data_IF_057534856579
#
_entry.id   IF_057534856579
#
_cell.length_a   1.000
_cell.length_b   1.000
_cell.length_c   1.000
_cell.angle_alpha   90.00
_cell.angle_beta   90.00
_cell.angle_gamma   90.00
#
_symmetry.space_group_name_H-M   'P 1'
#
loop_
_entity.id
_entity.type
_entity.pdbx_description
1 polymer ?
#
# COMPACT_ATOMS: atom_id res chain seq x y z
N UNK A 1 -30.90 -12.06 19.29
CA UNK A 1 -29.80 -12.29 19.23
C UNK A 1 -28.83 -11.24 19.66
N UNK A 2 -28.06 -11.44 20.30
CA UNK A 2 -27.35 -10.44 21.40
C UNK A 2 -25.65 -10.06 20.49
N UNK A 3 -26.04 -9.18 19.70
CA UNK A 3 -24.79 -8.58 18.86
C UNK A 3 -23.65 -8.62 19.59
N UNK A 4 -24.06 -8.24 20.46
CA UNK A 4 -22.58 -7.46 21.92
C UNK A 4 -22.16 -9.07 21.80
N UNK A 5 -22.22 -9.90 22.12
CA UNK A 5 -22.21 -11.07 22.80
C UNK A 5 -21.53 -12.18 21.62
N UNK A 6 -22.05 -11.87 20.43
CA UNK A 6 -21.41 -12.48 19.27
C UNK A 6 -20.19 -12.16 19.10
N UNK A 7 -19.65 -10.46 18.98
CA UNK A 7 -18.51 -9.83 18.87
C UNK A 7 -17.79 -10.36 20.07
N UNK A 8 -18.01 -10.32 20.80
CA UNK A 8 -17.07 -10.72 21.93
C UNK A 8 -16.50 -12.38 22.10
N UNK A 9 -17.63 -12.99 21.43
CA UNK A 9 -16.85 -14.57 21.00
C UNK A 9 -16.00 -14.39 19.97
N UNK A 10 -16.27 -14.05 18.67
CA UNK A 10 -15.50 -13.86 17.71
C UNK A 10 -13.72 -12.76 17.87
N UNK A 11 -14.03 -12.19 18.90
CA UNK A 11 -12.52 -11.50 19.33
C UNK A 11 -11.95 -12.66 20.02
N UNK A 12 -12.79 -13.08 20.91
CA UNK A 12 -12.14 -14.10 21.89
C UNK A 12 -11.31 -15.07 21.33
N UNK A 13 -12.54 -15.81 20.34
CA UNK A 13 -11.57 -16.95 19.56
C UNK A 13 -10.80 -16.55 18.37
N UNK A 14 -10.43 -15.32 17.89
CA UNK A 14 -9.23 -14.66 17.21
C UNK A 14 -8.04 -14.45 18.04
N UNK A 15 -8.26 -14.17 19.59
CA UNK A 15 -7.11 -13.43 20.51
C UNK A 15 -6.59 -15.12 21.08
N UNK A 16 -7.33 -16.21 21.41
CA UNK A 16 -7.01 -17.48 21.79
C UNK A 16 -6.65 -17.90 20.72
N UNK A 17 -6.41 -17.85 19.43
CA UNK A 17 -5.49 -18.43 18.47
C UNK A 17 -4.09 -17.70 18.09
N UNK A 18 -4.15 -16.55 18.86
CA UNK A 18 -2.87 -15.61 18.55
C UNK A 18 -1.99 -15.14 19.52
N UNK A 19 -0.72 -14.76 19.67
CA UNK A 19 0.01 -14.37 21.12
C UNK A 19 -0.40 -12.63 20.88
N UNK A 20 -1.64 -12.19 20.18
CA UNK A 20 -1.80 -10.64 20.01
C UNK A 20 -3.12 -10.63 21.10
N UNK A 21 -3.16 -9.43 21.50
CA UNK A 21 -3.87 -9.02 22.36
C UNK A 21 -5.05 -7.94 22.04
N UNK A 22 -4.91 -7.78 20.61
CA UNK A 22 -5.43 -6.83 19.49
C UNK A 22 -5.88 -7.63 18.12
N UNK A 23 -7.20 -7.02 17.90
CA UNK A 23 -8.10 -7.63 16.42
C UNK A 23 -8.38 -6.42 15.35
N UNK A 24 -7.62 -6.32 15.01
CA UNK A 24 -7.54 -5.53 13.48
C UNK A 24 -9.25 -5.72 13.38
N UNK A 25 -9.88 -3.93 12.82
CA UNK A 25 -11.36 -3.78 12.57
C UNK A 25 -11.40 -4.37 11.41
N UNK A 26 -10.72 -4.54 10.27
CA UNK A 26 -10.88 -5.17 8.89
C UNK A 26 -11.28 -6.81 8.90
N UNK A 27 -10.33 -6.73 9.89
CA UNK A 27 -10.49 -8.88 10.06
C UNK A 27 -12.04 -8.80 10.64
N UNK A 28 -12.53 -8.42 11.96
CA UNK A 28 -13.62 -8.71 12.35
C UNK A 28 -15.04 -8.48 11.62
N UNK A 29 -14.75 -7.10 10.95
CA UNK A 29 -15.48 -6.77 10.05
C UNK A 29 -16.08 -7.69 8.68
N UNK A 30 -14.60 -8.18 8.59
CA UNK A 30 -14.68 -10.07 7.39
C UNK A 30 -15.15 -10.54 7.74
N UNK A 31 -15.36 -11.17 8.97
CA UNK A 31 -15.40 -12.42 9.83
C UNK A 31 -17.53 -12.24 10.06
N UNK A 32 -17.82 -10.97 10.94
CA UNK A 32 -18.60 -10.71 10.89
C UNK A 32 -20.03 -10.55 9.47
N UNK A 33 -19.51 -10.10 8.48
CA UNK A 33 -19.81 -10.11 6.98
C UNK A 33 -20.01 -11.02 6.53
N UNK A 34 -19.30 -12.59 6.80
CA UNK A 34 -19.77 -14.03 6.65
C UNK A 34 -20.70 -14.64 7.18
N UNK A 35 -20.96 -14.16 8.23
CA UNK A 35 -22.39 -14.36 8.88
C UNK A 35 -23.44 -13.49 8.67
N UNK A 36 -23.24 -12.62 8.00
CA UNK A 36 -24.41 -11.57 7.27
C UNK A 36 -24.55 -10.77 8.36
N UNK A 37 -23.40 -10.03 9.26
CA UNK A 37 -24.08 -9.26 10.01
C UNK A 37 -23.02 -8.08 10.00
N UNK A 38 -23.21 -7.07 9.16
CA UNK A 38 -22.60 -5.77 8.96
C UNK A 38 -22.52 -4.50 10.63
N UNK A 39 -21.15 -4.59 10.69
CA UNK A 39 -20.83 -3.39 12.17
C UNK A 39 -20.31 -2.24 10.97
N UNK A 40 -20.77 -1.16 11.79
CA UNK A 40 -20.12 0.23 11.71
C UNK A 40 -18.88 0.26 12.57
N UNK A 41 -17.80 1.06 12.24
CA UNK A 41 -16.51 1.64 12.93
C UNK A 41 -17.28 2.42 14.53
N UNK A 42 -18.00 3.00 14.25
CA UNK A 42 -18.80 3.87 15.42
C UNK A 42 -19.11 3.08 16.40
N UNK A 43 -20.16 2.01 16.25
CA UNK A 43 -20.58 0.59 16.77
C UNK A 43 -19.61 1.09 18.16
N UNK A 44 -18.47 0.63 18.02
CA UNK A 44 -17.31 0.01 19.34
C UNK A 44 -17.24 1.43 20.01
N UNK A 45 -17.12 2.60 19.52
CA UNK A 45 -17.45 3.86 19.84
C UNK A 45 -18.21 4.26 21.31
N UNK A 46 -19.40 3.09 20.82
CA UNK A 46 -20.16 3.93 21.66
C UNK A 46 -20.54 2.52 22.79
N UNK A 47 -19.79 1.66 22.54
CA UNK A 47 -19.96 0.37 23.85
C UNK A 47 -18.50 0.33 24.65
N UNK A 48 -18.33 0.38 25.81
CA UNK A 48 -17.65 0.33 27.03
C UNK A 48 -16.96 -0.32 27.08
N UNK A 49 -17.56 -2.32 26.99
CA UNK A 49 -17.34 -3.07 26.73
C UNK A 49 -15.84 -3.38 26.12
N UNK A 50 -15.59 -2.42 24.91
CA UNK A 50 -14.55 -2.83 23.76
C UNK A 50 -13.81 -1.20 23.87
N UNK A 51 -11.91 -1.93 23.91
CA UNK A 51 -11.42 -0.88 24.14
C UNK A 51 -10.86 -0.71 22.02
N UNK A 52 -10.61 0.28 22.00
CA UNK A 52 -10.66 0.72 20.37
C UNK A 52 -9.14 1.32 20.69
N UNK A 53 -8.20 1.32 19.79
CA UNK A 53 -6.92 1.94 19.90
C UNK A 53 -6.58 2.43 18.36
N UNK A 54 -6.90 3.11 17.83
CA UNK A 54 -6.67 4.02 16.61
C UNK A 54 -5.60 4.36 16.04
N UNK A 55 -4.69 4.09 14.80
CA UNK A 55 -3.50 4.43 14.63
C UNK A 55 -4.05 5.90 13.63
N UNK A 56 -2.48 6.08 13.52
CA UNK A 56 -2.13 7.39 12.65
C UNK A 56 -3.02 7.65 10.77
N UNK A 57 -3.62 5.90 10.54
CA UNK A 57 -4.29 5.97 9.72
C UNK A 57 -5.60 5.55 10.19
N UNK A 58 -5.94 6.76 9.45
CA UNK A 58 -8.11 6.69 10.25
C UNK A 58 -8.71 5.26 9.96
N UNK A 59 -8.54 4.62 8.76
CA UNK A 59 -8.69 3.39 8.53
C UNK A 59 -8.49 2.48 8.89
N UNK A 60 -7.27 2.47 10.04
CA UNK A 60 -7.11 1.52 10.50
C UNK A 60 -6.81 1.57 12.31
N UNK A 61 -8.08 0.39 12.60
CA UNK A 61 -7.92 0.43 14.27
C UNK A 61 -7.87 -0.62 14.05
N UNK A 62 -7.70 -1.00 15.74
CA UNK A 62 -7.79 -1.96 16.58
C UNK A 62 -8.75 -2.65 17.98
N UNK A 63 -9.32 -3.60 17.75
CA UNK A 63 -10.38 -3.56 19.21
C UNK A 63 -9.78 -4.88 19.47
N UNK A 64 -9.88 -4.57 21.55
CA UNK A 64 -9.45 -5.43 22.37
C UNK A 64 -10.80 -5.42 23.14
N UNK A 65 -10.52 -7.01 24.00
CA UNK A 65 -11.68 -7.12 24.93
C UNK A 65 -10.76 -6.57 26.17
N UNK A 66 -11.63 -5.95 27.48
CA UNK A 66 -10.55 -5.25 28.39
C UNK A 66 -10.06 -6.40 29.46
N UNK A 67 -10.81 -7.50 29.09
CA UNK A 67 -9.90 -8.74 29.91
C UNK A 67 -9.15 -9.38 29.45
N UNK A 68 -8.12 -8.78 28.34
CA UNK A 68 -7.10 -9.32 27.62
C UNK A 68 -5.69 -7.81 27.38
N UNK A 69 -6.08 -6.69 28.40
CA UNK A 69 -5.30 -5.78 28.44
C UNK A 69 -4.15 -6.47 29.18
N UNK A 70 -2.60 -6.03 29.29
CA UNK A 70 -1.81 -6.26 30.23
C UNK A 70 -1.61 -5.16 31.19
N UNK A 71 -1.92 -5.44 32.34
CA UNK A 71 -1.51 -4.43 33.41
C UNK A 71 -0.32 -3.06 33.18
N UNK A 72 0.39 -3.46 31.93
CA UNK A 72 1.85 -2.46 31.57
C UNK A 72 1.82 -2.83 30.23
N UNK A 73 2.21 -1.40 29.94
CA UNK A 73 2.89 -1.14 28.87
C UNK A 73 1.88 -0.52 27.88
N UNK A 74 1.78 0.42 27.24
CA UNK A 74 1.88 1.39 26.14
C UNK A 74 2.31 1.11 24.79
N UNK A 75 3.07 -0.08 24.65
CA UNK A 75 4.20 -0.43 23.89
C UNK A 75 3.39 -1.73 22.48
N UNK A 76 3.01 -1.14 21.99
CA UNK A 76 2.67 -2.00 20.14
C UNK A 76 2.92 -3.37 20.29
N UNK A 77 2.20 -4.54 19.58
CA UNK A 77 2.34 -5.51 18.88
C UNK A 77 3.61 -5.03 18.25
N UNK A 78 4.83 -5.78 17.60
CA UNK A 78 5.05 -5.54 16.19
C UNK A 78 4.34 -5.50 15.32
N UNK A 79 4.44 -4.67 14.24
CA UNK A 79 3.74 -5.40 13.21
C UNK A 79 4.25 -6.26 12.06
N UNK A 80 3.80 -7.13 12.35
CA UNK A 80 4.67 -8.48 11.67
C UNK A 80 3.89 -8.10 10.29
N UNK A 81 4.45 -7.85 9.10
CA UNK A 81 4.21 -7.97 7.83
C UNK A 81 3.45 -9.34 7.27
N UNK A 82 2.70 -10.23 7.41
CA UNK A 82 2.70 -11.36 6.96
C UNK A 82 2.35 -10.54 5.20
N UNK A 83 2.88 -11.44 4.61
CA UNK A 83 2.83 -11.52 3.01
C UNK A 83 1.26 -12.22 2.64
N UNK A 84 0.78 -11.20 2.23
CA UNK A 84 -0.76 -11.32 1.66
C UNK A 84 -0.40 -11.82 0.55
N UNK A 85 -0.89 -13.07 0.33
CA UNK A 85 -1.59 -14.15 -1.22
C UNK A 85 -2.50 -12.95 -1.65
N UNK A 86 -2.18 -12.68 -2.80
CA UNK A 86 -2.84 -11.88 -3.77
C UNK A 86 -4.60 -12.29 -3.53
N UNK A 87 -5.30 -10.80 -3.18
CA UNK A 87 -6.77 -10.89 -4.04
C UNK A 87 -6.74 -9.59 -4.65
N UNK A 88 -7.68 -9.72 -6.10
CA UNK A 88 -7.69 -8.67 -6.79
C UNK A 88 -8.88 -8.16 -6.11
N UNK A 89 -8.62 -6.64 -5.77
CA UNK A 89 -9.95 -5.95 -5.37
C UNK A 89 -10.08 -5.16 -6.47
N UNK A 90 -11.39 -5.08 -6.90
CA UNK A 90 -11.69 -3.88 -8.17
C UNK A 90 -12.19 -2.92 -7.10
N UNK A 91 -10.95 -1.42 -7.42
CA UNK A 91 -10.83 0.08 -6.75
C UNK A 91 -11.61 0.85 -7.07
N UNK A 92 -13.50 0.62 -6.57
CA UNK A 92 -13.97 2.03 -6.66
C UNK A 92 -13.36 3.27 -6.16
N UNK A 93 -13.64 4.25 -7.65
CA UNK A 93 -12.96 5.42 -7.86
C UNK A 93 -12.80 5.95 -6.39
N UNK A 94 -11.96 6.56 -5.69
CA UNK A 94 -11.67 7.80 -4.70
C UNK A 94 -10.82 9.12 -5.52
N UNK A 95 -11.21 9.94 -5.10
CA UNK A 95 -11.14 11.29 -5.55
C UNK A 95 -9.46 11.57 -5.87
N UNK A 96 -9.28 11.89 -7.28
CA UNK A 96 -8.12 11.96 -7.69
C UNK A 96 -7.67 13.56 -8.11
N UNK A 97 -6.61 13.91 -7.43
CA UNK A 97 -5.94 15.18 -7.57
C UNK A 97 -5.74 15.35 -9.18
N UNK A 98 -5.87 17.22 -9.15
CA UNK A 98 -5.83 17.13 -10.86
C UNK A 98 -3.89 16.92 -11.35
N UNK A 99 -4.67 16.41 -12.74
CA UNK A 99 -3.43 15.80 -13.58
C UNK A 99 -2.74 16.86 -14.26
N UNK A 100 -1.40 16.64 -14.88
CA UNK A 100 -1.21 16.95 -15.90
C UNK A 100 -1.70 16.70 -17.21
N UNK A 101 -1.85 17.02 -17.77
CA UNK A 101 -1.90 16.73 -19.49
C UNK A 101 -1.08 15.96 -20.47
N UNK A 102 -0.62 14.77 -19.76
CA UNK A 102 0.10 13.46 -20.14
C UNK A 102 -0.92 12.85 -21.30
N UNK A 103 -0.86 12.70 -22.26
CA UNK A 103 -1.33 12.55 -23.70
C UNK A 103 -1.22 10.77 -23.97
N UNK A 104 -2.00 10.11 -23.49
CA UNK A 104 -1.54 8.72 -23.97
C UNK A 104 -1.29 8.56 -24.93
N UNK A 105 -0.15 8.98 -25.61
CA UNK A 105 0.23 8.90 -27.51
C UNK A 105 0.56 7.29 -26.86
N UNK A 106 0.57 6.69 -28.12
CA UNK A 106 0.71 4.94 -27.97
C UNK A 106 1.94 4.96 -27.69
N UNK A 107 2.41 4.00 -26.75
CA UNK A 107 3.90 3.99 -26.63
C UNK A 107 3.95 3.38 -27.89
N UNK A 108 5.02 3.67 -28.61
CA UNK A 108 5.26 2.71 -29.94
C UNK A 108 7.18 2.12 -29.87
N UNK A 109 7.34 3.14 -29.20
CA UNK A 109 9.07 2.66 -29.47
C UNK A 109 9.59 2.69 -27.80
N UNK A 110 10.58 1.67 -27.79
CA UNK A 110 11.64 2.24 -26.11
C UNK A 110 11.85 3.46 -25.93
N UNK A 111 12.42 3.91 -26.77
CA UNK A 111 12.47 5.59 -26.59
C UNK A 111 11.37 6.75 -26.06
N UNK A 112 9.72 6.24 -26.84
CA UNK A 112 8.57 6.73 -26.10
C UNK A 112 8.67 5.50 -24.69
N UNK A 113 8.74 4.91 -24.41
CA UNK A 113 8.71 4.42 -23.26
C UNK A 113 9.50 4.91 -21.98
N UNK A 114 10.61 5.33 -22.44
CA UNK A 114 12.03 5.95 -21.34
C UNK A 114 10.85 7.23 -21.02
N UNK A 115 10.87 8.05 -22.01
CA UNK A 115 9.97 9.43 -22.13
C UNK A 115 8.92 9.08 -21.12
N UNK A 116 7.97 8.51 -21.45
CA UNK A 116 7.02 8.00 -20.46
C UNK A 116 7.49 8.10 -19.13
N UNK A 117 8.72 7.05 -19.08
CA UNK A 117 8.54 6.98 -17.47
C UNK A 117 9.45 8.20 -16.96
N UNK A 118 10.12 9.08 -17.57
CA UNK A 118 10.51 10.20 -17.37
C UNK A 118 9.50 11.41 -16.93
N UNK A 119 8.16 11.45 -17.43
CA UNK A 119 7.12 12.38 -17.22
C UNK A 119 6.65 11.72 -16.07
N UNK A 120 6.00 10.33 -16.02
CA UNK A 120 5.95 10.09 -14.52
C UNK A 120 6.65 10.36 -13.55
N UNK A 121 7.99 10.52 -13.42
CA UNK A 121 9.18 10.38 -12.63
C UNK A 121 8.50 12.05 -11.96
N UNK A 122 9.23 12.85 -12.91
CA UNK A 122 8.90 14.22 -12.96
C UNK A 122 7.34 14.70 -12.07
N UNK A 123 6.73 14.16 -12.85
CA UNK A 123 5.20 14.21 -11.86
C UNK A 123 5.32 13.65 -10.34
N UNK A 124 5.56 12.68 -10.17
CA UNK A 124 5.79 12.80 -8.46
C UNK A 124 7.01 12.99 -7.95
N UNK A 125 7.55 13.52 -8.67
CA UNK A 125 8.99 14.20 -7.55
C UNK A 125 8.93 15.91 -8.16
N UNK A 126 7.50 16.59 -8.25
CA UNK A 126 7.18 18.30 -8.70
C UNK A 126 7.55 18.76 -7.53
N UNK A 127 7.13 18.42 -6.40
CA UNK A 127 7.38 18.50 -4.97
C UNK A 127 8.36 18.48 -4.14
N UNK A 128 9.75 17.47 -4.48
CA UNK A 128 10.34 16.61 -4.23
C UNK A 128 11.70 16.33 -4.72
N UNK A 129 12.32 16.75 -5.58
CA UNK A 129 13.32 16.90 -6.76
C UNK A 129 14.17 15.40 -6.40
N UNK A 130 14.18 15.42 -5.13
CA UNK A 130 15.54 14.56 -4.63
C UNK A 130 15.34 13.60 -4.33
N UNK A 131 13.36 12.97 -4.35
CA UNK A 131 12.94 11.90 -3.81
C UNK A 131 13.18 10.52 -5.11
N UNK A 132 13.49 9.66 -3.94
CA UNK A 132 13.02 8.20 -4.11
C UNK A 132 12.07 7.41 -4.05
N UNK A 133 11.50 7.34 -5.36
CA UNK A 133 10.29 6.68 -5.77
C UNK A 133 10.89 5.14 -5.85
N UNK A 134 9.62 4.61 -4.70
CA UNK A 134 8.99 3.24 -5.18
C UNK A 134 8.59 3.00 -6.24
N UNK A 135 8.68 1.53 -6.55
CA UNK A 135 8.50 0.84 -8.13
C UNK A 135 7.35 0.37 -8.16
N UNK A 136 6.06 0.56 -7.02
CA UNK A 136 4.72 0.65 -6.82
C UNK A 136 4.26 1.41 -7.04
N UNK A 137 4.35 2.58 -6.29
CA UNK A 137 4.21 3.99 -6.80
C UNK A 137 4.09 4.43 -7.98
N UNK A 138 5.40 3.96 -8.76
CA UNK A 138 5.77 4.49 -10.09
C UNK A 138 5.18 3.49 -10.94
N UNK A 139 4.79 2.14 -10.91
CA UNK A 139 3.91 1.42 -11.54
C UNK A 139 2.55 1.56 -11.66
N UNK A 140 1.72 1.97 -10.55
CA UNK A 140 0.70 2.39 -10.53
C UNK A 140 0.45 3.65 -11.07
N UNK A 141 1.25 4.53 -10.87
CA UNK A 141 0.92 5.63 -11.71
C UNK A 141 0.82 5.31 -13.13
N UNK A 142 2.04 4.71 -14.00
CA UNK A 142 1.65 4.07 -14.82
C UNK A 142 0.56 3.61 -15.54
N UNK A 143 0.56 2.50 -14.70
CA UNK A 143 -0.76 1.75 -15.07
C UNK A 143 -2.04 3.07 -14.96
N UNK A 144 -2.47 3.85 -14.43
CA UNK A 144 -3.26 4.95 -14.38
C UNK A 144 -3.50 5.82 -15.52
N UNK A 145 -2.16 6.05 -15.45
CA UNK A 145 -2.24 7.08 -17.09
C UNK A 145 -2.38 6.27 -18.68
N UNK A 146 -1.70 4.65 -18.42
CA UNK A 146 -1.40 3.69 -19.81
C UNK A 146 -2.52 2.99 -19.94
N UNK A 147 -3.45 2.62 -18.86
CA UNK A 147 -4.46 1.66 -18.44
C UNK A 147 -3.56 -0.06 -18.86
N UNK A 148 -2.57 0.01 -18.75
CA UNK A 148 -1.59 -0.95 -18.84
C UNK A 148 -0.50 -1.75 -17.72
N UNK A 149 -0.21 -2.70 -17.59
CA UNK A 149 0.81 -3.03 -16.68
C UNK A 149 2.26 -2.90 -16.72
N UNK A 150 3.05 -1.94 -16.23
CA UNK A 150 4.41 -1.91 -16.35
C UNK A 150 5.23 -3.00 -16.89
N UNK A 151 4.74 -4.26 -16.51
CA UNK A 151 5.94 -5.51 -16.44
C UNK A 151 5.04 -5.62 -18.46
N UNK A 152 4.06 -5.52 -19.11
CA UNK A 152 3.26 -5.88 -20.16
C UNK A 152 3.98 -5.15 -20.85
N UNK A 153 4.22 -4.11 -20.92
CA UNK A 153 4.58 -3.17 -21.68
C UNK A 153 6.19 -3.28 -22.18
N UNK A 154 7.13 -3.70 -20.58
CA UNK A 154 8.58 -3.81 -20.10
C UNK A 154 8.61 -4.85 -21.23
N UNK A 155 7.78 -6.54 -21.28
CA UNK A 155 8.00 -7.52 -22.21
C UNK A 155 7.95 -7.82 -23.41
N UNK A 156 6.81 -6.38 -23.97
CA UNK A 156 6.85 -6.17 -25.58
C UNK A 156 7.35 -5.27 -26.23
N UNK A 157 8.95 -4.46 -25.20
CA UNK A 157 9.76 -3.60 -25.69
C UNK A 157 10.80 -4.15 -25.62
N UNK A 158 11.29 -5.25 -24.29
CA UNK A 158 12.08 -6.07 -23.57
C UNK A 158 11.81 -6.98 -23.04
N UNK A 159 12.08 -8.37 -23.66
CA UNK A 159 11.49 -9.46 -23.35
C UNK A 159 11.70 -10.48 -22.50
N UNK A 160 13.45 -9.98 -22.66
CA UNK A 160 14.41 -10.22 -21.56
C UNK A 160 14.82 -9.82 -20.08
N UNK A 161 13.89 -8.44 -19.93
CA UNK A 161 14.81 -7.75 -18.91
C UNK A 161 13.32 -7.49 -18.11
N UNK A 162 13.91 -7.36 -16.70
CA UNK A 162 13.24 -6.82 -15.87
C UNK A 162 13.24 -5.12 -15.48
N UNK A 163 11.94 -4.69 -14.89
CA UNK A 163 12.03 -3.05 -15.11
C UNK A 163 12.95 -2.51 -14.05
N UNK A 164 13.53 -3.33 -13.22
CA UNK A 164 15.05 -2.75 -12.64
C UNK A 164 16.17 -2.60 -13.43
N UNK A 165 16.07 -3.47 -14.32
CA UNK A 165 17.12 -3.52 -15.55
C UNK A 165 17.38 -2.53 -16.32
N UNK A 166 15.37 -2.29 -17.28
CA UNK A 166 16.09 -1.25 -18.00
C UNK A 166 16.06 0.21 -17.15
N UNK A 167 15.47 0.76 -16.07
CA UNK A 167 15.91 2.04 -15.57
C UNK A 167 17.44 2.00 -15.24
N UNK A 168 17.91 0.84 -14.98
CA UNK A 168 19.66 0.73 -14.66
C UNK A 168 20.34 1.30 -15.90
N UNK A 169 20.02 0.68 -17.20
CA UNK A 169 20.37 1.04 -18.23
C UNK A 169 20.34 2.21 -18.36
N UNK A 170 19.59 2.85 -18.64
CA UNK A 170 18.50 4.27 -19.09
C UNK A 170 20.19 5.17 -18.05
N UNK A 171 20.81 5.88 -19.04
CA UNK A 171 20.86 7.41 -18.36
C UNK A 171 20.42 8.36 -17.81
N UNK A 172 19.44 8.32 -17.82
CA UNK A 172 18.11 8.74 -17.26
C UNK A 172 17.80 8.90 -16.09
N UNK A 173 17.77 7.60 -15.38
CA UNK A 173 17.44 7.08 -14.21
C UNK A 173 18.28 6.67 -13.40
N UNK A 174 18.40 7.00 -12.12
CA UNK A 174 19.23 6.69 -10.93
C UNK A 174 18.09 5.10 -10.18
N UNK A 175 18.85 4.30 -10.07
CA UNK A 175 18.47 3.10 -9.10
C UNK A 175 19.17 2.45 -7.79
N UNK A 176 18.30 2.93 -6.94
CA UNK A 176 19.11 2.52 -5.05
C UNK A 176 18.88 1.42 -4.82
N UNK A 177 19.32 0.61 -4.24
CA UNK A 177 18.89 -0.28 -3.33
C UNK A 177 18.26 0.50 -1.83
N UNK A 178 17.29 0.09 -1.62
CA UNK A 178 17.01 -0.06 -0.15
C UNK A 178 17.98 -0.35 0.82
N UNK A 179 18.35 0.40 1.85
CA UNK A 179 19.69 0.22 2.70
C UNK A 179 18.80 -1.15 4.12
N UNK A 180 17.43 -1.30 4.28
CA UNK A 180 16.70 -1.66 4.89
C UNK A 180 16.63 -3.32 4.39
N UNK A 181 16.26 -3.53 3.04
CA UNK A 181 15.91 -4.65 2.33
C UNK A 181 16.63 -4.82 1.09
N UNK A 182 16.96 -5.86 1.28
CA UNK A 182 17.93 -5.83 -0.13
C UNK A 182 17.18 -6.53 -1.62
N UNK A 183 15.88 -6.23 -0.85
CA UNK A 183 14.84 -6.90 -2.72
C UNK A 183 13.86 -5.42 -2.51
N UNK A 184 14.31 -4.70 -2.16
CA UNK A 184 13.79 -3.18 -2.02
C UNK A 184 14.49 -2.12 -2.98
N UNK A 185 14.13 -2.06 -3.81
CA UNK A 185 14.73 -0.60 -4.66
C UNK A 185 13.91 0.62 -4.83
N UNK A 186 14.93 1.51 -5.11
CA UNK A 186 13.47 3.25 -5.77
C UNK A 186 14.60 3.54 -7.11
N UNK A 187 13.78 4.43 -7.56
CA UNK A 187 14.15 4.93 -8.74
C UNK A 187 14.17 6.57 -8.22
N UNK A 188 14.85 7.27 -8.71
CA UNK A 188 14.96 8.66 -8.74
C UNK A 188 15.18 9.20 -10.69
N UNK A 189 15.10 10.13 -10.56
CA UNK A 189 15.73 10.91 -12.37
C UNK A 189 17.11 11.35 -11.40
N UNK A 190 17.96 10.86 -12.68
CA UNK A 190 19.60 10.99 -12.56
C UNK A 190 20.01 12.81 -13.01
N UNK A 191 19.80 13.04 -13.80
CA UNK A 191 19.62 14.81 -13.55
C UNK A 191 19.49 15.56 -12.49
N UNK A 192 18.29 15.44 -11.71
CA UNK A 192 17.88 16.15 -10.35
C UNK A 192 18.66 15.31 -8.90
N UNK A 193 19.16 14.09 -8.91
CA UNK A 193 20.11 14.31 -7.66
C UNK A 193 21.70 14.24 -8.30
N UNK A 194 21.82 14.57 -9.07
CA UNK A 194 23.49 14.98 -9.81
C UNK A 194 23.62 16.59 -9.53
N UNK A 195 22.34 17.33 -9.04
CA UNK A 195 22.89 19.02 -8.66
C UNK A 195 22.98 19.07 -7.10
N UNK A 196 22.89 17.96 -6.42
CA UNK A 196 23.36 18.29 -5.14
C UNK A 196 24.67 17.31 -5.05
N UNK A 197 25.42 16.51 -5.22
CA UNK A 197 26.74 16.48 -5.02
C UNK A 197 27.77 17.12 -5.77
#
# INVERSE_FOLDING_TARGET
>A
MNLKKIIQSIIREELDGTSENWVRFSRLALILSRDGIKIQAGYFDKNPDFRIYRTNNTNVFYIALPEYLPQNNTKHPPIRKRVSQSRKVISKAVNKPPQPKLTPDTINSPESLEQAFLDILIYLTENQPNHFIHPEIFGNQFYYIYQKPIRQVIKEFFPNKKLKNVLNESSLFLVRESSKDSNKWEVAIAKLVKQVF
#
